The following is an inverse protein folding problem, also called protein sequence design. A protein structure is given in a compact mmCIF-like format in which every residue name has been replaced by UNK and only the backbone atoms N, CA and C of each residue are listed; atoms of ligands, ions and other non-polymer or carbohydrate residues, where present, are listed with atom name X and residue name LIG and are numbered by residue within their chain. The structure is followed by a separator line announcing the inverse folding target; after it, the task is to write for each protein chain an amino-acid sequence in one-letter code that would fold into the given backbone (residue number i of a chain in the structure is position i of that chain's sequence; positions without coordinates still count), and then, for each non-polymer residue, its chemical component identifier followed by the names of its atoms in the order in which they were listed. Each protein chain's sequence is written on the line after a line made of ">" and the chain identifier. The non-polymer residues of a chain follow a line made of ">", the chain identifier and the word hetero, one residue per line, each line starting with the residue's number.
data_IF_940267310748
#
_entry.id   IF_940267310748
#
_cell.length_a   1.000
_cell.length_b   1.000
_cell.length_c   1.000
_cell.angle_alpha   90.00
_cell.angle_beta   90.00
_cell.angle_gamma   90.00
#
_symmetry.space_group_name_H-M   'P 1'
#
loop_
_entity.id
_entity.type
_entity.pdbx_description
1 polymer ?
#
# COMPACT_ATOMS: atom_id res chain seq x y z
N UNK A 1 1.70 2.57 -4.37
CA UNK A 1 0.66 1.94 -3.54
C UNK A 1 -0.85 3.00 -3.10
N UNK A 2 -1.69 2.70 -3.30
CA UNK A 2 -2.99 3.61 -3.30
C UNK A 2 -2.95 4.26 -1.75
N UNK A 3 -3.57 5.31 -1.55
CA UNK A 3 -4.14 5.39 0.14
C UNK A 3 -3.02 6.05 1.04
N UNK A 4 -1.49 5.32 0.48
CA UNK A 4 -0.69 5.50 1.46
C UNK A 4 0.35 6.24 0.95
N UNK A 5 0.88 7.03 2.31
CA UNK A 5 2.36 7.94 1.95
C UNK A 5 3.29 7.48 2.95
N UNK A 6 4.09 7.70 2.93
CA UNK A 6 5.28 7.88 3.90
C UNK A 6 5.33 8.90 5.05
N UNK A 7 5.43 8.36 6.09
CA UNK A 7 5.15 9.15 7.27
C UNK A 7 6.32 10.66 7.70
N UNK A 8 7.60 10.42 7.10
CA UNK A 8 8.51 11.41 6.56
C UNK A 8 7.53 12.37 5.96
N UNK A 9 8.12 13.93 5.75
CA UNK A 9 7.80 14.64 4.82
C UNK A 9 9.07 14.27 3.23
N UNK A 10 9.67 12.90 3.27
CA UNK A 10 10.76 12.36 2.31
C UNK A 10 9.67 11.39 1.38
N UNK A 11 9.95 11.95 0.21
CA UNK A 11 8.98 11.27 -0.96
C UNK A 11 9.34 9.87 -0.67
N UNK A 12 9.74 9.36 0.29
CA UNK A 12 10.30 7.50 0.14
C UNK A 12 9.67 6.89 1.47
N UNK A 13 9.61 5.97 1.55
CA UNK A 13 9.40 4.91 2.37
C UNK A 13 10.30 4.97 3.49
N UNK A 14 10.36 4.39 4.82
CA UNK A 14 10.93 3.78 5.51
C UNK A 14 12.09 2.72 4.75
N UNK A 15 12.88 1.80 5.20
CA UNK A 15 13.44 0.52 5.10
C UNK A 15 13.06 -0.16 5.75
N UNK A 16 12.36 0.02 6.84
CA UNK A 16 11.23 -0.69 8.20
C UNK A 16 10.02 -0.81 7.18
N UNK A 17 9.53 0.21 6.47
CA UNK A 17 8.13 -0.24 5.90
C UNK A 17 8.31 -0.91 4.66
N UNK A 18 9.71 -1.01 3.82
CA UNK A 18 10.26 -1.89 2.49
C UNK A 18 10.40 -3.12 3.02
N UNK A 19 11.04 -3.42 4.27
CA UNK A 19 11.21 -4.57 4.88
C UNK A 19 9.52 -5.25 4.95
N UNK A 20 8.26 -4.41 5.73
CA UNK A 20 7.62 -5.14 6.26
C UNK A 20 6.81 -5.69 4.74
N UNK A 21 6.78 -4.65 3.59
CA UNK A 21 6.42 -5.05 2.40
C UNK A 21 6.96 -6.15 2.03
N UNK A 22 8.32 -7.02 1.68
CA UNK A 22 8.74 -7.27 1.26
C UNK A 22 8.25 -8.39 2.47
N UNK A 23 8.08 -8.92 3.30
CA UNK A 23 7.41 -10.14 4.56
C UNK A 23 6.04 -10.31 4.20
N UNK A 24 5.24 -8.99 3.97
CA UNK A 24 3.74 -9.38 3.48
C UNK A 24 3.42 -9.86 2.11
N UNK A 25 4.23 -9.56 1.14
CA UNK A 25 3.90 -9.72 -0.45
C UNK A 25 5.01 -11.18 -0.23
N UNK A 26 6.00 -11.52 -0.03
CA UNK A 26 7.19 -12.83 0.10
C UNK A 26 6.55 -14.22 -0.34
N UNK A 27 6.90 -14.60 -1.64
CA UNK A 27 6.34 -16.03 -1.57
C UNK A 27 4.78 -16.65 -1.40
N UNK A 28 3.98 -15.42 -1.45
CA UNK A 28 2.45 -15.45 -1.16
C UNK A 28 1.73 -15.06 -2.29
N UNK A 29 0.66 -15.77 -2.78
CA UNK A 29 -0.04 -15.22 -4.41
C UNK A 29 -1.27 -14.03 -3.67
N UNK A 30 -0.88 -13.18 -3.92
CA UNK A 30 -1.51 -12.08 -3.69
C UNK A 30 -2.75 -11.26 -4.63
N UNK A 31 -4.19 -10.75 -4.13
CA UNK A 31 -5.24 -10.02 -5.09
C UNK A 31 -4.76 -8.86 -4.90
N UNK A 32 -4.44 -8.31 -6.00
CA UNK A 32 -4.37 -6.89 -6.52
C UNK A 32 -5.21 -6.13 -7.10
N UNK A 33 -6.00 -5.00 -7.37
CA UNK A 33 -6.76 -4.07 -7.97
C UNK A 33 -6.30 -2.97 -8.38
N UNK A 34 -6.58 -2.51 -9.13
CA UNK A 34 -6.09 -1.34 -10.12
C UNK A 34 -7.17 -0.61 -9.77
N UNK A 35 -6.70 0.66 -9.00
CA UNK A 35 -7.98 1.75 -8.41
C UNK A 35 -8.02 2.80 -9.04
N UNK A 36 -6.56 3.37 -9.75
CA UNK A 36 -6.53 4.49 -10.35
C UNK A 36 -5.02 4.72 -11.12
N UNK A 37 -4.67 5.68 -11.62
CA UNK A 37 -2.91 5.51 -12.24
C UNK A 37 -2.53 7.32 -11.82
N UNK A 38 -1.59 7.20 -11.75
CA UNK A 38 -0.82 8.42 -11.33
C UNK A 38 -0.38 9.19 -12.94
N UNK A 39 -0.17 10.90 -12.68
CA UNK A 39 -0.04 11.71 -13.64
C UNK A 39 0.72 10.76 -14.32
N UNK A 40 1.98 9.90 -14.38
CA UNK A 40 2.67 9.65 -14.86
C UNK A 40 2.44 7.96 -15.85
N UNK A 41 1.09 7.71 -15.85
CA UNK A 41 0.55 6.94 -16.52
C UNK A 41 0.66 5.18 -15.08
N UNK A 42 1.53 5.48 -14.16
CA UNK A 42 1.50 4.39 -12.81
C UNK A 42 0.33 3.76 -12.67
N UNK A 43 0.13 2.40 -12.36
CA UNK A 43 -0.94 2.05 -11.82
C UNK A 43 -0.98 2.26 -10.22
N UNK A 44 -1.94 2.80 -9.83
CA UNK A 44 -1.90 2.56 -7.77
C UNK A 44 -3.08 1.24 -8.04
N UNK A 45 -2.54 0.55 -6.71
CA UNK A 45 -3.37 -0.15 -6.66
C UNK A 45 -3.79 -0.98 -4.76
N UNK A 46 -4.66 -1.49 -4.34
CA UNK A 46 -4.77 -1.46 -3.12
C UNK A 46 -4.47 -3.36 -3.58
N UNK A 47 -3.85 -3.88 -2.66
CA UNK A 47 -3.09 -4.90 -2.22
C UNK A 47 -3.54 -5.99 -1.30
N UNK A 48 -4.28 -7.14 -1.45
CA UNK A 48 -4.59 -7.98 -0.55
C UNK A 48 -3.92 -9.59 -0.52
N UNK A 49 -3.73 -10.09 0.94
CA UNK A 49 -3.24 -10.98 1.34
C UNK A 49 -4.54 -12.09 1.77
N UNK A 50 -4.72 -13.35 1.50
CA UNK A 50 -5.69 -14.51 1.73
C UNK A 50 -4.89 -15.35 2.09
N UNK A 51 -5.28 -15.43 3.70
CA UNK A 51 -4.64 -15.86 4.41
C UNK A 51 -5.80 -17.41 5.16
N UNK A 52 -5.80 -18.20 4.59
CA UNK A 52 -6.88 -19.27 5.15
C UNK A 52 -8.48 -18.37 4.39
N UNK A 53 -9.17 -18.22 5.51
CA UNK A 53 -10.68 -17.34 5.35
C UNK A 53 -10.70 -16.08 4.80
N UNK A 54 -9.63 -15.76 5.65
CA UNK A 54 -9.21 -13.72 5.81
C UNK A 54 -8.71 -13.12 4.79
N UNK A 55 -9.20 -12.14 4.57
CA UNK A 55 -7.93 -11.39 3.61
C UNK A 55 -8.23 -9.43 4.48
N UNK A 56 -6.73 -9.73 4.24
CA UNK A 56 -6.03 -8.91 4.57
C UNK A 56 -6.10 -7.82 3.90
N UNK A 57 -6.00 -6.56 3.98
CA UNK A 57 -5.50 -5.24 2.98
C UNK A 57 -4.34 -4.54 3.40
N UNK A 58 -3.03 -5.11 2.58
CA UNK A 58 -1.65 -4.82 3.12
C UNK A 58 -1.50 -3.35 3.12
N UNK A 59 -1.96 -2.60 2.49
CA UNK A 59 -1.96 -0.82 2.27
C UNK A 59 -2.53 -0.68 3.49
N UNK A 60 -3.00 -1.04 4.03
CA UNK A 60 -3.98 -0.86 5.26
C UNK A 60 -2.83 -0.94 6.29
N UNK A 61 -2.27 -2.72 6.61
CA UNK A 61 -1.59 -2.75 7.50
C UNK A 61 -0.17 -2.00 7.41
N UNK A 62 0.34 -1.19 6.59
CA UNK A 62 1.32 -0.50 6.68
C UNK A 62 1.08 0.54 7.91
N UNK A 63 0.13 1.15 7.83
CA UNK A 63 -0.86 2.43 8.59
C UNK A 63 -1.11 1.52 9.86
N UNK A 64 -1.70 0.60 9.85
CA UNK A 64 -1.61 -0.22 11.56
C UNK A 64 -0.34 -0.42 12.37
N UNK A 65 0.77 -0.73 11.52
CA UNK A 65 2.16 -0.77 11.94
C UNK A 65 2.76 0.49 12.52
N UNK A 66 2.31 1.30 11.93
CA UNK A 66 2.79 2.65 12.64
C UNK A 66 4.12 2.82 11.28
N UNK A 67 3.81 2.31 9.96
CA UNK A 67 4.74 2.60 9.20
C UNK A 67 4.88 3.30 8.07
N UNK A 68 3.01 3.58 7.40
CA UNK A 68 2.61 4.84 6.70
C UNK A 68 1.41 5.21 7.35
N UNK A 69 1.45 6.69 6.53
CA UNK A 69 -0.36 7.13 7.23
C UNK A 69 -1.29 7.07 5.91
N UNK A 70 -2.35 6.87 6.08
CA UNK A 70 -3.44 6.95 5.58
C UNK A 70 -3.59 7.99 4.95
N UNK A 71 -4.07 8.47 3.43
CA UNK A 71 -4.49 9.16 2.78
C UNK A 71 -6.03 9.21 1.48
N UNK A 72 -6.87 9.65 2.43
CA UNK A 72 -7.87 9.26 1.50
C UNK A 72 -7.69 9.79 -0.07
N UNK A 73 -8.13 9.08 -1.05
CA UNK A 73 -8.25 9.54 -2.54
C UNK A 73 -8.75 10.76 -2.60
N UNK A 74 -9.18 12.01 -1.97
CA UNK A 74 -10.04 12.93 -2.59
C UNK A 74 -9.33 13.76 -3.30
N UNK A 75 -8.18 13.75 -4.07
CA UNK A 75 -7.32 14.46 -4.84
C UNK A 75 -6.39 13.61 -6.02
N UNK A 76 -7.23 12.88 -6.12
CA UNK A 76 -7.29 12.16 -7.71
C UNK A 76 -8.20 12.73 -9.05
N UNK A 77 -8.40 14.06 -8.31
CA UNK A 77 -10.05 14.40 -9.59
C UNK A 77 -9.58 16.02 -9.50
N UNK A 78 -8.60 16.54 -9.57
CA UNK A 78 -8.45 18.19 -9.23
C UNK A 78 -7.26 18.17 -10.30
#
# INVERSE_FOLDING_TARGET
>A
LDSVMPLSDDDHFSPEADAAMSEMTGNTALLAQVTSYSPTGLPLIQLWSVVGDEVVLINRSLVERGLAQWVDSYYSSL
#
